data_IF_401713846049
#
_entry.id   IF_401713846049
#
_cell.length_a   1.000
_cell.length_b   1.000
_cell.length_c   1.000
_cell.angle_alpha   90.00
_cell.angle_beta   90.00
_cell.angle_gamma   90.00
#
_symmetry.space_group_name_H-M   'P 1'
#
loop_
_entity.id
_entity.type
_entity.pdbx_description
1 polymer ?
#
# COMPACT_ATOMS: atom_id res chain seq x y z
N UNK A 1 -11.11 -7.47 -9.08
CA UNK A 1 -10.65 -8.81 -8.34
C UNK A 1 -10.51 -8.45 -6.45
N UNK A 2 -11.37 -7.79 -6.18
CA UNK A 2 -11.83 -7.34 -4.62
C UNK A 2 -12.83 -9.11 -3.76
N UNK A 3 -12.69 -9.32 -2.45
CA UNK A 3 -12.97 -10.86 -2.32
C UNK A 3 -12.14 -12.06 -2.71
N UNK A 4 -11.21 -11.96 -4.21
CA UNK A 4 -10.56 -12.96 -4.04
C UNK A 4 -8.89 -12.93 -3.39
N UNK A 5 -8.94 -14.10 -3.07
CA UNK A 5 -7.26 -14.31 -2.10
C UNK A 5 -6.99 -14.46 -3.52
N UNK A 6 -5.33 -14.24 -3.15
CA UNK A 6 -3.85 -14.12 -3.89
C UNK A 6 -3.17 -15.36 -3.36
N UNK A 7 -2.80 -16.55 -3.79
CA UNK A 7 -2.03 -17.63 -3.46
C UNK A 7 -0.85 -17.17 -3.72
N UNK A 8 0.18 -17.56 -2.82
CA UNK A 8 1.49 -17.17 -3.54
C UNK A 8 1.59 -18.76 -4.23
N UNK A 9 2.06 -18.74 -5.65
CA UNK A 9 2.76 -19.68 -6.34
C UNK A 9 3.58 -20.42 -5.88
N UNK A 10 3.84 -22.20 -6.32
CA UNK A 10 5.53 -22.62 -6.05
C UNK A 10 6.86 -21.71 -5.67
N UNK A 11 7.78 -21.34 -4.96
CA UNK A 11 8.79 -21.07 -5.04
C UNK A 11 8.45 -19.20 -4.93
N UNK A 12 7.58 -19.00 -4.58
CA UNK A 12 7.34 -17.46 -4.88
C UNK A 12 7.76 -17.16 -2.79
N UNK A 13 7.16 -18.15 -2.33
CA UNK A 13 7.60 -17.51 -1.05
C UNK A 13 9.00 -17.62 -0.30
N UNK A 14 9.85 -18.04 -0.62
CA UNK A 14 10.85 -18.31 -0.65
C UNK A 14 12.03 -16.48 -1.03
N UNK A 15 10.87 -16.32 -2.11
CA UNK A 15 11.53 -14.63 -3.00
C UNK A 15 10.90 -13.78 -1.79
N UNK A 16 10.00 -13.98 -0.94
CA UNK A 16 9.91 -12.86 0.16
C UNK A 16 8.04 -12.69 -0.60
N UNK A 17 7.37 -13.14 -0.95
CA UNK A 17 5.92 -13.36 -1.61
C UNK A 17 5.35 -12.39 -2.21
N UNK A 18 4.16 -12.04 -1.95
CA UNK A 18 3.52 -10.84 -2.54
C UNK A 18 3.97 -9.51 -2.35
N UNK A 19 4.72 -8.48 -3.41
CA UNK A 19 5.05 -7.52 -3.26
C UNK A 19 3.76 -6.64 -3.80
N UNK A 20 3.01 -5.65 -3.12
CA UNK A 20 2.10 -4.70 -3.04
C UNK A 20 2.59 -3.31 -3.37
N UNK A 21 2.63 -2.36 -4.67
CA UNK A 21 3.21 -1.13 -5.08
C UNK A 21 1.62 -0.38 -4.92
N UNK A 22 1.48 0.66 -4.03
CA UNK A 22 0.86 1.55 -4.21
C UNK A 22 1.01 2.87 -5.02
N UNK A 23 0.78 3.25 -6.28
CA UNK A 23 1.03 4.50 -6.97
C UNK A 23 0.71 5.84 -6.22
N UNK A 24 -0.20 5.82 -5.17
CA UNK A 24 -0.78 6.86 -4.69
C UNK A 24 -1.56 6.40 -3.55
N UNK A 25 -1.84 7.73 -2.27
CA UNK A 25 -2.45 7.33 -1.23
C UNK A 25 -4.07 8.24 -1.35
N UNK A 26 -4.87 7.05 -0.71
CA UNK A 26 -6.30 7.68 -0.74
C UNK A 26 -6.58 8.42 0.06
N UNK A 27 -7.64 9.40 0.17
CA UNK A 27 -8.19 10.57 1.09
C UNK A 27 -8.44 9.35 2.53
N UNK A 28 -9.31 8.37 2.49
CA UNK A 28 -9.45 6.98 3.16
C UNK A 28 -8.34 6.35 3.47
N UNK A 29 -7.59 6.38 4.97
CA UNK A 29 -6.83 5.28 4.73
C UNK A 29 -7.45 4.17 4.53
N UNK A 30 -8.58 3.60 4.57
CA UNK A 30 -9.77 2.63 4.71
C UNK A 30 -9.22 1.77 3.27
N UNK A 31 -8.98 2.32 1.98
CA UNK A 31 -8.47 1.81 0.76
C UNK A 31 -7.49 1.55 0.51
N UNK A 32 -6.35 2.13 1.19
CA UNK A 32 -4.90 1.59 1.19
C UNK A 32 -4.78 0.93 2.12
N UNK A 33 -5.27 0.51 2.92
CA UNK A 33 -5.35 -0.47 4.01
C UNK A 33 -6.23 -1.80 3.47
N UNK A 34 -7.10 -1.96 2.66
CA UNK A 34 -7.45 -2.74 1.58
C UNK A 34 -6.43 -3.28 0.54
N UNK A 35 -5.84 -2.24 0.18
CA UNK A 35 -4.69 -2.34 -0.63
C UNK A 35 -3.73 -3.52 -0.06
N UNK A 36 -3.07 -3.09 1.26
CA UNK A 36 -2.33 -3.46 1.96
C UNK A 36 -2.37 -4.70 1.97
N UNK A 37 -3.87 -5.26 2.89
CA UNK A 37 -4.14 -6.25 3.05
C UNK A 37 -4.23 -7.26 2.11
N UNK A 38 -3.74 -7.01 0.83
CA UNK A 38 -3.52 -8.49 -0.33
C UNK A 38 -2.73 -9.11 0.11
N UNK A 39 -1.46 -8.62 0.54
CA UNK A 39 -0.24 -9.43 0.82
C UNK A 39 0.16 -9.83 2.27
N UNK A 40 0.71 -10.47 2.52
CA UNK A 40 1.02 -11.05 3.81
C UNK A 40 -0.30 -12.27 4.55
N UNK A 41 -1.18 -12.79 3.85
CA UNK A 41 -2.14 -13.28 4.15
C UNK A 41 -1.42 -15.00 5.19
N UNK A 42 -2.10 -14.81 5.86
CA UNK A 42 -1.99 -15.91 6.55
C UNK A 42 -1.19 -16.35 7.07
N UNK A 43 0.34 -15.37 7.51
CA UNK A 43 1.41 -14.89 7.96
C UNK A 43 2.63 -15.39 6.80
N UNK A 44 1.87 -15.74 5.00
CA UNK A 44 2.82 -15.41 4.25
C UNK A 44 3.75 -13.86 4.46
N UNK A 45 5.29 -14.37 3.37
CA UNK A 45 5.85 -13.37 3.85
C UNK A 45 5.44 -12.12 2.79
N UNK A 46 5.73 -10.63 2.87
CA UNK A 46 5.05 -10.01 1.73
C UNK A 46 5.69 -8.83 1.94
N UNK A 47 5.57 -7.78 1.22
CA UNK A 47 6.09 -6.47 1.44
C UNK A 47 4.76 -5.65 0.62
N UNK A 48 4.73 -4.15 1.30
CA UNK A 48 3.73 -3.19 0.67
C UNK A 48 4.66 -1.98 0.44
N UNK A 49 4.56 -1.33 0.01
CA UNK A 49 5.21 0.16 -0.62
C UNK A 49 4.71 1.26 -1.41
N UNK A 50 4.01 2.28 -0.77
CA UNK A 50 3.91 3.67 -1.63
C UNK A 50 4.71 4.30 -1.38
N UNK A 51 4.17 4.92 -2.95
CA UNK A 51 4.78 5.70 -3.81
C UNK A 51 4.00 7.01 -3.74
N UNK A 52 4.50 8.47 -3.61
CA UNK A 52 3.72 9.78 -3.44
C UNK A 52 4.92 10.38 -4.32
N UNK A 53 4.21 11.80 -4.89
CA UNK A 53 4.43 13.13 -5.15
C UNK A 53 4.53 14.32 -4.31
N UNK A 54 5.08 14.96 -4.59
CA UNK A 54 4.42 15.90 -3.98
C UNK A 54 3.00 17.42 -4.67
N UNK A 55 3.33 16.54 -5.97
CA UNK A 55 2.19 16.96 -6.87
C UNK A 55 0.44 16.32 -7.02
N UNK A 56 0.96 14.91 -5.73
CA UNK A 56 -0.46 14.44 -6.26
C UNK A 56 -1.74 15.17 -5.00
N UNK A 57 -2.81 14.51 -5.78
CA UNK A 57 -4.14 15.80 -5.00
C UNK A 57 -4.21 15.44 -3.84
N UNK A 58 -3.78 14.59 -3.13
CA UNK A 58 -4.03 14.45 -1.46
C UNK A 58 -2.78 15.20 -1.02
N UNK A 59 -1.24 15.14 -1.47
CA UNK A 59 -0.38 16.44 -1.45
C UNK A 59 -0.62 17.63 -1.55
N UNK A 60 -1.79 17.57 -2.62
CA UNK A 60 -1.88 19.37 -2.67
C UNK A 60 -3.40 19.90 -2.00
N UNK A 61 -4.58 19.31 -1.91
CA UNK A 61 -5.67 19.15 -0.52
C UNK A 61 -5.25 19.05 0.76
N UNK A 62 -3.65 18.77 1.31
CA UNK A 62 -3.36 18.50 2.60
C UNK A 62 -1.78 18.71 2.72
N UNK A 63 -1.33 19.66 2.03
CA UNK A 63 0.30 20.06 1.92
C UNK A 63 0.71 20.80 2.98
N UNK A 64 -0.02 21.60 2.89
CA UNK A 64 0.33 22.79 3.81
C UNK A 64 0.03 23.03 5.43
N UNK A 65 -0.85 22.20 5.59
CA UNK A 65 -1.34 21.82 6.71
C UNK A 65 -0.70 20.17 7.65
N UNK A 66 0.04 19.54 7.02
CA UNK A 66 0.50 18.38 7.73
C UNK A 66 2.10 18.74 7.44
N UNK A 67 2.70 19.54 6.55
CA UNK A 67 4.15 19.59 6.52
C UNK A 67 4.74 20.72 8.02
N UNK A 68 3.94 21.49 8.40
CA UNK A 68 3.78 22.22 9.32
C UNK A 68 4.08 21.23 10.81
N UNK A 69 3.32 20.29 10.66
CA UNK A 69 3.94 19.02 11.98
C UNK A 69 4.77 18.38 11.91
N UNK A 70 5.56 18.90 10.90
CA UNK A 70 6.72 17.82 10.75
C UNK A 70 8.64 18.59 10.78
N UNK A 71 7.81 20.15 10.94
CA UNK A 71 8.86 20.86 11.35
C UNK A 71 9.24 21.33 12.76
#
# INVERSE_FOLDING_TARGET
GRGTDIKLGEGVRELGGLAVIGTERHESRRIDNQLRGRSGRQGDPGATQFYLSMEDELMRRFGSENMMNMM
#
